data_IF_301147988018
#
_entry.id   IF_301147988018
#
_cell.length_a   1.000
_cell.length_b   1.000
_cell.length_c   1.000
_cell.angle_alpha   90.00
_cell.angle_beta   90.00
_cell.angle_gamma   90.00
#
_symmetry.space_group_name_H-M   'P 1'
#
loop_
_entity.id
_entity.type
_entity.pdbx_description
1 polymer ?
#
# COMPACT_ATOMS: atom_id res chain seq x y z
N UNK A 1 4.60 64.15 14.01
CA UNK A 1 3.06 64.30 14.53
C UNK A 1 3.29 63.97 16.26
N UNK A 2 3.60 64.72 17.09
CA UNK A 2 2.34 65.63 17.96
C UNK A 2 1.71 64.60 18.91
N UNK A 3 2.44 64.92 20.00
CA UNK A 3 2.36 64.70 21.33
C UNK A 3 0.97 65.64 21.79
N UNK A 4 0.39 65.14 22.87
CA UNK A 4 -0.70 65.74 23.35
C UNK A 4 -1.01 64.27 24.77
N UNK A 5 -0.77 64.23 25.92
CA UNK A 5 -1.30 65.48 26.97
C UNK A 5 -2.82 65.76 27.50
N UNK A 6 -2.32 65.47 28.95
CA UNK A 6 -3.76 65.74 30.14
C UNK A 6 -4.97 64.67 29.90
N UNK A 7 -5.42 64.28 31.49
CA UNK A 7 -5.40 65.67 32.28
C UNK A 7 -5.27 64.96 34.01
N UNK A 8 -5.17 65.67 35.26
CA UNK A 8 -5.04 65.15 36.27
C UNK A 8 -6.25 64.21 37.07
N UNK A 9 -6.11 64.29 38.06
CA UNK A 9 -6.89 64.25 39.25
C UNK A 9 -7.04 62.96 40.93
N UNK A 10 -6.09 63.18 41.52
CA UNK A 10 -6.03 63.14 43.03
C UNK A 10 -7.12 63.12 43.32
N UNK A 11 -7.11 62.41 44.15
CA UNK A 11 -7.76 62.55 45.46
C UNK A 11 -8.00 60.94 46.83
N UNK A 12 -7.05 60.55 47.53
CA UNK A 12 -7.38 60.58 48.83
C UNK A 12 -9.21 59.60 49.01
N UNK A 13 -9.04 58.48 49.97
CA UNK A 13 -8.69 58.53 51.32
C UNK A 13 -9.25 57.11 51.81
N UNK A 14 -8.47 56.30 52.56
CA UNK A 14 -8.69 56.00 53.69
C UNK A 14 -9.50 54.44 53.43
N UNK A 15 -8.81 52.86 53.62
CA UNK A 15 -8.93 52.70 54.99
C UNK A 15 -9.52 51.55 55.18
N UNK A 16 -8.68 50.47 55.37
CA UNK A 16 -9.31 49.00 56.33
C UNK A 16 -10.03 47.95 56.02
N UNK A 17 -10.00 46.77 56.34
CA UNK A 17 -10.17 45.08 56.79
C UNK A 17 -10.89 44.99 55.92
N UNK A 18 -11.37 43.86 55.25
CA UNK A 18 -10.48 42.70 55.99
C UNK A 18 -11.08 41.48 55.44
N UNK A 19 -11.05 39.94 55.47
CA UNK A 19 -11.05 39.10 54.98
C UNK A 19 -12.18 38.94 54.15
N UNK A 20 -12.11 37.87 52.48
CA UNK A 20 -13.30 36.48 53.49
C UNK A 20 -12.93 36.00 51.56
N UNK A 21 -12.46 34.81 51.86
CA UNK A 21 -12.62 33.63 50.73
C UNK A 21 -13.21 33.08 49.42
N UNK A 22 -12.02 32.95 47.90
CA UNK A 22 -11.88 32.07 47.64
C UNK A 22 -10.94 31.75 47.05
N UNK A 23 -10.27 31.10 47.40
CA UNK A 23 -9.42 29.96 46.24
C UNK A 23 -10.11 28.62 45.33
N UNK A 24 -10.58 29.06 44.50
CA UNK A 24 -10.56 28.43 43.17
C UNK A 24 -9.77 27.39 42.95
N UNK A 25 -9.71 26.50 43.23
CA UNK A 25 -8.90 25.07 42.83
C UNK A 25 -9.71 24.74 41.61
N UNK A 26 -9.35 24.72 40.54
CA UNK A 26 -9.37 24.70 38.82
C UNK A 26 -8.22 23.51 39.31
N UNK A 27 -8.52 22.06 39.35
CA UNK A 27 -7.70 21.16 39.06
C UNK A 27 -7.74 20.79 37.56
N UNK A 28 -6.67 21.01 36.72
CA UNK A 28 -6.75 21.39 35.44
C UNK A 28 -6.62 19.31 34.96
N UNK A 29 -7.56 18.75 34.73
CA UNK A 29 -7.09 17.00 34.62
C UNK A 29 -6.73 17.57 32.86
N UNK A 30 -5.98 17.24 32.57
CA UNK A 30 -4.93 16.94 31.13
C UNK A 30 -5.67 15.56 30.82
N UNK A 31 -5.95 15.12 30.05
CA UNK A 31 -6.09 14.22 29.63
C UNK A 31 -4.97 13.64 29.08
N UNK A 32 -4.61 12.30 29.79
CA UNK A 32 -3.51 11.64 29.70
C UNK A 32 -4.34 10.77 27.95
N UNK A 33 -3.41 11.76 26.79
CA UNK A 33 -3.36 11.06 25.37
C UNK A 33 -2.56 9.65 24.87
N UNK A 34 -2.99 8.64 26.20
CA UNK A 34 -2.48 7.01 25.25
C UNK A 34 -2.96 6.93 23.80
N UNK A 35 -1.29 7.80 23.24
CA UNK A 35 -0.78 7.38 21.55
C UNK A 35 -1.22 5.73 21.70
N UNK A 36 -2.54 5.64 20.93
CA UNK A 36 -3.05 3.85 20.59
C UNK A 36 -1.84 3.56 19.45
N UNK A 37 -0.73 2.87 19.52
CA UNK A 37 0.31 2.44 18.67
C UNK A 37 -0.98 1.71 17.68
N UNK A 38 -0.94 1.87 16.27
CA UNK A 38 -1.80 1.23 15.32
C UNK A 38 -0.94 -0.11 15.29
N UNK A 39 -1.79 -1.15 15.74
CA UNK A 39 -1.16 -2.33 15.43
C UNK A 39 -0.54 -2.65 13.71
N UNK A 40 0.65 -3.03 13.66
CA UNK A 40 1.32 -3.48 12.50
C UNK A 40 0.54 -3.93 11.75
N UNK A 41 -0.05 -4.40 10.32
CA UNK A 41 -0.66 -5.18 9.98
C UNK A 41 -0.26 -6.86 10.39
N UNK A 42 -0.57 -7.49 10.70
CA UNK A 42 0.01 -8.83 10.74
C UNK A 42 0.19 -9.77 9.45
N UNK A 43 1.24 -10.55 9.21
CA UNK A 43 1.68 -11.14 8.19
C UNK A 43 0.21 -12.81 8.09
N UNK A 44 -0.60 -12.28 6.85
CA UNK A 44 -0.91 -13.77 7.05
C UNK A 44 -0.61 -14.83 6.33
N UNK A 45 -0.23 -14.93 5.08
CA UNK A 45 0.31 -15.37 4.31
C UNK A 45 1.92 -14.96 3.67
N UNK A 46 2.91 -16.19 2.79
CA UNK A 46 3.80 -15.63 2.11
C UNK A 46 3.83 -16.47 1.25
N UNK A 47 3.66 -15.94 -0.33
CA UNK A 47 3.46 -16.46 -1.04
C UNK A 47 4.59 -17.00 -2.59
N UNK A 48 4.74 -17.48 -3.41
CA UNK A 48 5.32 -17.25 -4.55
C UNK A 48 3.98 -17.47 -5.72
N UNK A 49 4.74 -16.52 -6.91
CA UNK A 49 4.19 -16.52 -8.30
C UNK A 49 4.35 -16.58 -9.35
N UNK A 50 3.70 -16.75 -10.13
CA UNK A 50 4.31 -16.63 -11.96
C UNK A 50 3.14 -16.18 -12.45
N UNK A 51 3.54 -14.63 -13.41
CA UNK A 51 1.90 -14.35 -13.85
C UNK A 51 2.55 -13.97 -15.46
N UNK A 52 2.15 -14.87 -16.24
CA UNK A 52 2.15 -14.09 -17.63
C UNK A 52 1.66 -13.13 -17.87
N UNK A 53 2.33 -11.51 -18.64
CA UNK A 53 1.88 -10.81 -19.27
C UNK A 53 2.25 -10.37 -20.58
N UNK A 54 0.54 -9.97 -21.23
CA UNK A 54 1.13 -9.37 -22.58
C UNK A 54 1.28 -7.79 -22.56
N UNK A 55 2.12 -7.42 -23.21
CA UNK A 55 2.58 -5.88 -23.39
C UNK A 55 1.93 -5.26 -24.58
N UNK A 56 1.06 -3.99 -24.29
CA UNK A 56 0.73 -3.21 -25.95
C UNK A 56 0.95 -1.99 -25.81
N UNK A 57 1.82 -1.43 -26.34
CA UNK A 57 2.94 -1.73 -27.30
C UNK A 57 3.97 -2.36 -26.21
N UNK A 58 4.90 -3.15 -26.93
CA UNK A 58 6.19 -3.61 -26.58
C UNK A 58 6.58 -2.86 -25.80
N UNK A 59 7.72 -2.94 -24.53
CA UNK A 59 8.96 -2.33 -24.00
C UNK A 59 10.40 -2.35 -25.20
N UNK A 60 10.75 -1.28 -25.01
CA UNK A 60 12.40 -1.60 -25.84
C UNK A 60 13.05 -0.56 -25.03
N UNK A 61 14.58 -1.22 -25.15
CA UNK A 61 15.37 -0.60 -24.12
C UNK A 61 16.20 0.71 -24.46
N UNK A 62 16.03 1.38 -25.45
CA UNK A 62 16.70 2.95 -25.89
C UNK A 62 15.61 3.68 -25.68
N UNK A 63 14.11 3.28 -25.90
CA UNK A 63 12.98 4.02 -26.29
C UNK A 63 12.25 3.53 -25.52
N UNK A 64 11.72 5.18 -24.47
CA UNK A 64 10.16 5.10 -23.40
C UNK A 64 8.99 4.42 -24.42
N UNK A 65 8.21 4.06 -23.28
CA UNK A 65 7.27 3.48 -24.38
C UNK A 65 6.05 3.31 -22.77
N UNK A 66 4.92 3.98 -23.38
CA UNK A 66 3.59 4.14 -22.28
C UNK A 66 2.80 2.99 -22.71
N UNK A 67 2.27 2.09 -22.56
CA UNK A 67 1.14 0.96 -22.72
C UNK A 67 0.74 0.35 -21.42
N UNK A 68 -0.26 -0.80 -22.09
CA UNK A 68 -0.70 -1.89 -21.40
C UNK A 68 -0.11 -3.16 -20.90
N UNK A 69 -0.67 -3.46 -19.79
CA UNK A 69 0.21 -5.10 -19.04
C UNK A 69 -1.27 -5.18 -18.92
N UNK A 70 -1.64 -7.10 -19.28
CA UNK A 70 -2.11 -7.50 -18.90
C UNK A 70 -2.13 -9.43 -18.84
N UNK A 71 -2.42 -10.15 -17.95
CA UNK A 71 -1.98 -11.50 -17.73
C UNK A 71 -3.46 -11.96 -18.76
N UNK A 72 -4.43 -11.56 -19.10
CA UNK A 72 -5.82 -12.06 -19.65
C UNK A 72 -6.90 -12.43 -18.75
N UNK A 73 -7.03 -12.36 -17.24
CA UNK A 73 -7.50 -12.89 -16.33
C UNK A 73 -6.19 -13.83 -15.10
N UNK A 74 -7.20 -14.77 -14.89
CA UNK A 74 -6.11 -15.12 -13.34
C UNK A 74 -5.65 -16.61 -14.20
N UNK A 75 -4.50 -16.01 -15.14
CA UNK A 75 -3.65 -17.18 -16.09
C UNK A 75 -2.67 -17.41 -15.07
N UNK A 76 -2.35 -16.34 -14.09
CA UNK A 76 -0.60 -16.94 -13.64
C UNK A 76 -1.20 -17.78 -12.36
N UNK A 77 -0.21 -17.78 -11.78
CA UNK A 77 -0.25 -19.36 -10.69
C UNK A 77 0.25 -18.72 -9.49
N UNK A 78 -0.10 -18.97 -8.21
CA UNK A 78 -0.44 -18.37 -7.30
C UNK A 78 -0.37 -19.72 -6.13
N UNK A 79 1.09 -19.46 -4.82
CA UNK A 79 1.40 -20.75 -4.18
C UNK A 79 1.78 -19.79 -2.99
N UNK A 80 0.76 -20.09 -1.65
CA UNK A 80 1.00 -18.93 -0.18
C UNK A 80 1.12 -20.31 0.69
N UNK A 81 1.82 -19.97 1.78
CA UNK A 81 1.71 -20.48 2.89
C UNK A 81 1.20 -19.69 4.31
N UNK A 82 0.48 -19.82 4.96
CA UNK A 82 -0.58 -19.44 6.41
C UNK A 82 -1.72 -19.45 6.18
N UNK A 83 -2.29 -18.23 6.47
CA UNK A 83 -3.80 -17.98 6.57
C UNK A 83 -3.96 -16.89 5.84
N UNK A 84 -4.99 -16.91 5.37
CA UNK A 84 -5.73 -15.55 4.54
C UNK A 84 -7.39 -15.55 4.96
N UNK A 85 -7.60 -14.81 5.33
CA UNK A 85 -9.11 -14.22 5.94
C UNK A 85 -8.96 -15.10 7.48
N UNK A 86 -8.30 -15.20 7.97
CA UNK A 86 -8.29 -16.34 9.34
C UNK A 86 -8.05 -17.77 9.01
N UNK A 87 -8.51 -18.30 7.49
CA UNK A 87 -8.14 -19.53 7.07
C UNK A 87 -7.06 -20.35 6.41
N UNK A 88 -6.36 -21.33 7.16
CA UNK A 88 -5.26 -22.00 6.24
C UNK A 88 -5.30 -21.89 4.79
N UNK A 89 -4.09 -21.40 4.26
CA UNK A 89 -4.06 -21.75 2.59
C UNK A 89 -3.93 -23.44 2.55
N UNK A 90 -4.61 -24.47 1.69
CA UNK A 90 -4.90 -25.58 0.99
C UNK A 90 -3.86 -26.06 -0.16
N UNK A 91 -4.01 -25.37 -0.86
CA UNK A 91 -3.27 -25.51 -2.05
C UNK A 91 -3.00 -24.46 -3.06
N UNK A 92 -2.50 -24.82 -4.54
CA UNK A 92 -2.57 -23.70 -5.49
C UNK A 92 -4.00 -22.83 -5.83
N UNK A 93 -3.46 -21.39 -6.18
CA UNK A 93 -4.20 -20.76 -6.76
C UNK A 93 -4.22 -20.09 -7.89
N UNK A 94 -4.62 -19.25 -8.43
CA UNK A 94 -5.08 -18.40 -9.52
C UNK A 94 -4.11 -16.98 -9.25
N UNK A 95 -4.01 -15.75 -9.89
CA UNK A 95 -3.60 -14.66 -9.65
C UNK A 95 -3.46 -13.84 -11.33
N UNK A 96 -4.33 -12.70 -11.49
CA UNK A 96 -4.13 -11.83 -12.67
C UNK A 96 -4.04 -10.53 -12.57
N UNK A 97 -3.46 -9.76 -13.26
CA UNK A 97 -3.08 -8.69 -13.32
C UNK A 97 -3.69 -7.70 -14.43
N UNK A 98 -3.96 -6.77 -14.58
CA UNK A 98 -4.29 -5.93 -15.62
C UNK A 98 -3.93 -4.32 -15.26
N UNK A 99 -3.45 -3.26 -16.27
CA UNK A 99 -2.91 -2.35 -15.66
C UNK A 99 -2.19 -1.36 -16.90
N UNK A 100 -1.50 -0.15 -16.99
CA UNK A 100 -0.54 1.06 -17.30
C UNK A 100 0.74 0.41 -16.69
N UNK A 101 1.65 0.94 -17.76
CA UNK A 101 2.82 1.09 -17.62
C UNK A 101 3.49 2.47 -18.53
N UNK A 102 4.74 2.53 -18.10
CA UNK A 102 5.70 3.86 -18.79
C UNK A 102 7.15 3.01 -18.43
N UNK A 103 7.90 3.46 -19.91
CA UNK A 103 9.36 3.64 -19.25
C UNK A 103 10.14 2.76 -20.53
N UNK A 104 11.17 2.21 -20.34
CA UNK A 104 12.17 1.34 -20.78
C UNK A 104 12.25 -0.45 -20.63
N UNK A 105 12.48 -1.15 -21.32
CA UNK A 105 12.83 -2.59 -20.61
C UNK A 105 14.05 -2.58 -19.19
N UNK A 106 14.94 -1.44 -19.10
CA UNK A 106 15.62 -1.24 -18.12
C UNK A 106 14.83 -0.39 -16.82
N UNK A 107 14.22 0.25 -17.38
CA UNK A 107 13.43 1.11 -16.13
C UNK A 107 11.78 1.56 -16.38
N UNK A 108 11.10 0.84 -16.37
CA UNK A 108 9.92 0.98 -16.60
C UNK A 108 8.96 1.16 -15.04
N UNK A 109 8.30 1.48 -14.90
CA UNK A 109 6.84 1.75 -13.59
C UNK A 109 5.89 1.20 -14.18
N UNK A 110 4.81 1.24 -13.20
CA UNK A 110 2.96 0.21 -13.79
C UNK A 110 2.97 0.73 -13.03
N UNK A 111 1.01 0.61 -12.81
CA UNK A 111 -0.07 0.78 -12.25
C UNK A 111 -1.19 -0.27 -12.64
N UNK A 112 -1.60 -0.54 -11.64
CA UNK A 112 -3.28 -1.04 -12.13
C UNK A 112 -4.17 -2.05 -11.48
N UNK A 113 -4.54 -3.02 -11.50
CA UNK A 113 -5.40 -4.00 -10.40
C UNK A 113 -5.14 -5.23 -10.79
N UNK A 114 -4.74 -6.33 -9.51
CA UNK A 114 -5.05 -7.69 -9.53
C UNK A 114 -6.00 -8.10 -9.21
N UNK A 115 -6.36 -9.84 -9.25
CA UNK A 115 -7.37 -10.60 -8.93
C UNK A 115 -6.39 -12.00 -7.83
N UNK A 116 -6.97 -12.18 -7.38
CA UNK A 116 -6.72 -13.72 -6.91
C UNK A 116 -7.62 -14.69 -6.32
N UNK A 117 -7.35 -16.29 -6.88
CA UNK A 117 -8.13 -17.06 -6.45
C UNK A 117 -7.64 -17.82 -5.25
N UNK A 118 -7.68 -18.41 -4.01
CA UNK A 118 -7.05 -19.25 -3.45
C UNK A 118 -7.59 -20.07 -2.57
N UNK A 119 -7.54 -21.53 -2.91
CA UNK A 119 -8.13 -22.80 -1.70
C UNK A 119 -7.54 -22.47 -0.46
N UNK A 120 -8.63 -22.63 0.62
CA UNK A 120 -8.31 -22.48 1.91
C UNK A 120 -9.57 -23.91 2.96
N UNK A 121 -8.90 -23.82 3.87
CA UNK A 121 -10.00 -24.61 4.99
C UNK A 121 -10.72 -23.83 5.60
N UNK A 122 -11.78 -24.02 5.80
CA UNK A 122 -12.89 -23.56 6.61
C UNK A 122 -13.63 -24.88 7.21
N UNK A 123 -12.94 -25.16 8.76
CA UNK A 123 -13.16 -26.20 9.44
C UNK A 123 -13.27 -28.05 8.80
N UNK A 124 -12.31 -28.01 8.06
CA UNK A 124 -12.26 -29.22 6.85
C UNK A 124 -12.74 -29.20 5.92
N UNK A 125 -13.65 -27.94 5.45
CA UNK A 125 -14.55 -27.73 4.40
C UNK A 125 -13.48 -27.10 3.39
N UNK A 126 -13.18 -27.35 2.24
CA UNK A 126 -12.47 -26.35 0.93
C UNK A 126 -13.21 -25.24 0.47
N UNK A 127 -12.81 -24.11 0.43
CA UNK A 127 -13.73 -23.34 0.25
C UNK A 127 -12.62 -22.19 -0.65
N UNK A 128 -12.62 -21.34 -1.65
CA UNK A 128 -12.26 -20.48 -2.44
C UNK A 128 -12.06 -19.22 -1.82
N UNK A 129 -11.21 -18.44 -1.76
CA UNK A 129 -11.44 -17.14 -1.24
C UNK A 129 -10.94 -16.40 -2.68
N UNK A 130 -11.70 -14.85 -3.10
CA UNK A 130 -11.45 -14.17 -3.92
C UNK A 130 -10.94 -12.72 -3.12
N UNK A 131 -10.02 -12.51 -3.70
CA UNK A 131 -9.82 -10.60 -3.82
C UNK A 131 -9.42 -10.37 -4.99
N UNK A 132 -9.59 -8.76 -4.75
CA UNK A 132 -9.26 -7.85 -5.75
C UNK A 132 -8.38 -6.33 -5.55
N UNK A 133 -7.62 -5.98 -6.21
CA UNK A 133 -6.82 -4.79 -5.49
C UNK A 133 -6.41 -3.82 -6.51
N UNK A 134 -5.88 -2.85 -6.33
CA UNK A 134 -4.89 -1.81 -6.95
C UNK A 134 -3.93 -2.13 -6.54
N UNK A 135 -2.42 -2.00 -7.51
CA UNK A 135 -0.85 -2.16 -7.26
C UNK A 135 -0.35 -0.82 -7.76
N UNK A 136 0.72 -0.90 -7.33
CA UNK A 136 1.55 0.01 -7.89
C UNK A 136 3.06 -0.67 -7.57
N UNK A 137 3.75 -0.71 -8.83
CA UNK A 137 5.49 -1.27 -9.02
C UNK A 137 5.79 0.29 -9.51
N UNK A 138 6.62 1.01 -8.94
CA UNK A 138 7.42 2.01 -8.84
C UNK A 138 8.56 1.87 -9.61
N UNK A 139 8.90 0.16 -9.74
CA UNK A 139 10.44 -0.05 -10.59
C UNK A 139 9.66 -1.29 -11.43
N UNK A 140 9.93 -1.08 -12.62
CA UNK A 140 9.69 -2.71 -13.44
C UNK A 140 10.91 -2.58 -14.53
N UNK A 141 12.13 -3.14 -13.87
CA UNK A 141 13.09 -3.95 -15.20
C UNK A 141 12.92 -5.18 -14.96
N UNK A 142 14.76 -5.75 -14.75
CA UNK A 142 15.46 -6.56 -14.29
C UNK A 142 14.83 -7.25 -13.22
N UNK A 143 14.45 -6.02 -12.24
CA UNK A 143 14.15 -6.31 -10.47
C UNK A 143 12.46 -6.00 -10.80
N UNK A 144 11.14 -6.30 -10.04
CA UNK A 144 9.89 -5.23 -9.77
C UNK A 144 10.14 -5.59 -8.39
N UNK A 145 9.64 -3.94 -7.89
CA UNK A 145 9.26 -4.35 -6.46
C UNK A 145 7.25 -3.55 -6.41
N UNK A 146 6.44 -4.48 -6.12
CA UNK A 146 5.56 -3.32 -5.92
C UNK A 146 4.78 -3.80 -3.98
N UNK A 147 3.69 -3.11 -4.24
CA UNK A 147 2.78 -2.87 -3.31
C UNK A 147 1.13 -2.42 -4.14
N UNK A 148 0.18 -3.26 -3.10
CA UNK A 148 -1.00 -3.45 -3.98
C UNK A 148 -2.14 -3.11 -2.38
N UNK A 149 -3.14 -2.95 -2.38
CA UNK A 149 -3.86 -2.58 -1.85
C UNK A 149 -5.44 -3.57 -2.17
N UNK A 150 -5.73 -4.34 -1.39
CA UNK A 150 -7.28 -5.02 -1.21
C UNK A 150 -8.33 -4.95 -0.14
N UNK A 151 -9.28 -5.47 0.17
CA UNK A 151 -10.72 -4.70 0.76
C UNK A 151 -9.98 -4.87 2.15
N UNK A 152 -9.55 -6.72 2.77
CA UNK A 152 -9.07 -7.00 3.77
C UNK A 152 -7.57 -6.62 4.50
N UNK A 153 -6.76 -5.97 3.27
CA UNK A 153 -5.67 -6.01 3.61
C UNK A 153 -4.43 -5.55 2.61
N UNK A 154 -2.99 -5.70 2.82
CA UNK A 154 -2.02 -5.18 1.87
C UNK A 154 -1.41 -6.66 0.94
N UNK A 155 -0.93 -6.47 -0.23
CA UNK A 155 0.20 -6.89 -0.88
C UNK A 155 1.28 -6.39 -1.58
N UNK A 156 2.11 -7.20 -0.81
CA UNK A 156 3.71 -6.51 -0.91
C UNK A 156 4.95 -7.69 -1.70
N UNK A 157 5.27 -7.40 -2.63
CA UNK A 157 6.38 -8.40 -3.05
C UNK A 157 7.26 -7.75 -4.09
N UNK A 158 8.63 -9.07 -4.01
CA UNK A 158 9.38 -8.71 -5.16
C UNK A 158 9.47 -9.89 -6.37
N UNK A 159 9.84 -9.54 -7.56
CA UNK A 159 9.97 -10.50 -8.42
C UNK A 159 11.40 -10.21 -9.76
N UNK A 160 10.78 -10.46 -10.87
CA UNK A 160 11.76 -10.27 -11.74
C UNK A 160 10.83 -10.25 -12.97
N UNK A 161 11.23 -9.75 -13.90
CA UNK A 161 10.68 -9.41 -15.34
C UNK A 161 11.57 -10.46 -16.06
N UNK A 162 10.86 -11.27 -16.75
CA UNK A 162 11.65 -12.64 -17.79
C UNK A 162 10.73 -12.51 -19.03
N UNK A 163 11.31 -12.05 -19.97
CA UNK A 163 11.18 -11.74 -21.57
C UNK A 163 10.36 -13.62 -21.87
N UNK A 164 9.32 -13.48 -22.54
CA UNK A 164 8.90 -14.71 -23.54
C UNK A 164 9.01 -14.51 -24.77
N UNK A 165 8.83 -13.10 -25.65
CA UNK A 165 8.54 -12.98 -26.57
C UNK A 165 9.70 -11.57 -26.71
N UNK A 166 10.29 -11.67 -27.65
CA UNK A 166 11.25 -10.31 -27.74
C UNK A 166 12.81 -10.02 -26.91
N UNK A 167 13.66 -9.64 -27.33
CA UNK A 167 14.51 -9.55 -26.03
C UNK A 167 15.32 -7.68 -25.57
N UNK A 168 14.45 -7.42 -25.96
CA UNK A 168 14.35 -5.51 -25.73
C UNK A 168 15.55 -4.90 -26.27
N UNK A 169 16.69 -5.60 -26.84
CA UNK A 169 17.39 -4.72 -27.56
C UNK A 169 16.96 -4.46 -28.83
N UNK A 170 16.62 -5.35 -29.75
CA UNK A 170 16.61 -5.60 -30.92
C UNK A 170 15.24 -5.44 -31.47
N UNK A 171 14.16 -6.24 -30.45
CA UNK A 171 12.64 -5.98 -30.51
C UNK A 171 12.30 -6.01 -29.93
N UNK A 172 11.13 -5.48 -29.18
CA UNK A 172 9.85 -5.25 -28.03
C UNK A 172 9.79 -6.50 -27.75
N UNK A 173 10.03 -6.32 -25.70
CA UNK A 173 9.69 -7.07 -25.16
C UNK A 173 7.51 -6.95 -25.10
N UNK A 174 6.92 -7.71 -25.31
CA UNK A 174 5.27 -7.86 -26.32
C UNK A 174 4.86 -8.49 -25.16
N UNK A 175 5.64 -10.08 -24.49
CA UNK A 175 5.22 -11.27 -23.94
C UNK A 175 6.24 -11.52 -22.90
N UNK A 176 5.87 -11.20 -21.38
CA UNK A 176 6.70 -11.48 -20.02
C UNK A 176 6.47 -12.82 -19.67
N UNK A 177 7.24 -13.31 -18.20
CA UNK A 177 6.71 -14.08 -16.99
C UNK A 177 7.29 -13.01 -15.67
N UNK A 178 6.47 -12.67 -14.86
CA UNK A 178 6.61 -12.31 -13.37
C UNK A 178 6.75 -13.41 -12.72
N UNK A 179 7.48 -13.71 -12.62
CA UNK A 179 8.17 -14.88 -11.33
C UNK A 179 7.99 -13.86 -10.11
N UNK A 180 7.61 -13.67 -8.64
CA UNK A 180 7.67 -13.49 -7.72
C UNK A 180 7.61 -13.97 -6.43
N UNK A 181 8.41 -14.26 -5.85
CA UNK A 181 9.11 -15.01 -4.14
C UNK A 181 8.74 -13.98 -3.28
N UNK A 182 8.07 -14.57 -2.24
CA UNK A 182 8.40 -13.96 -0.96
C UNK A 182 7.19 -12.88 -0.80
N UNK A 183 6.02 -13.12 -1.63
CA UNK A 183 4.96 -12.12 -1.79
C UNK A 183 4.37 -12.28 -0.77
N UNK A 184 3.87 -10.84 0.10
CA UNK A 184 3.40 -10.91 1.74
C UNK A 184 2.01 -10.67 1.45
N UNK A 185 1.33 -11.41 1.92
CA UNK A 185 -0.03 -11.00 2.44
C UNK A 185 -0.25 -10.30 3.92
N UNK A 186 -0.72 -9.21 4.26
CA UNK A 186 -0.80 -8.84 5.58
C UNK A 186 -2.51 -8.37 5.58
N UNK A 187 -2.41 -8.78 6.73
CA UNK A 187 -4.19 -8.06 7.01
C UNK A 187 -4.17 -7.59 8.88
#
# INVERSE_FOLDING_TARGET
MTTLANDRGNARRRTLTGLVAAVLLTAVIAPMSTSASAASPALTAVCAAAIPLNLSPGLRLLQSTQGTNRSLGETGTLSCVGNLDGFPVTGPGTIGFAGAYAGTCAAASGAGTWSFSLPVSDRGVTRVIHHSGTYTAPNVGVAIVFTGLFQTGRLAGAGAVVALHGECVTQPITRASLPMLGVQLTQ
#
